data_IF_330488580224
#
_entry.id   IF_330488580224
#
_cell.length_a   1.000
_cell.length_b   1.000
_cell.length_c   1.000
_cell.angle_alpha   90.00
_cell.angle_beta   90.00
_cell.angle_gamma   90.00
#
_symmetry.space_group_name_H-M   'P 1'
#
loop_
_entity.id
_entity.type
_entity.pdbx_description
1 polymer ?
#
# COMPACT_ATOMS: atom_id res chain seq x y z
N UNK A 1 18.60 59.88 1.17
CA UNK A 1 16.97 59.77 1.82
C UNK A 1 17.10 57.83 1.49
N UNK A 2 17.51 57.18 2.90
CA UNK A 2 17.04 55.61 3.21
C UNK A 2 15.99 55.27 3.98
N UNK A 3 15.19 54.74 3.25
CA UNK A 3 13.70 54.32 3.92
C UNK A 3 13.34 53.05 3.59
N UNK A 4 13.90 51.59 3.73
CA UNK A 4 13.12 50.29 4.19
C UNK A 4 13.21 49.50 3.05
N UNK A 5 13.50 48.36 2.59
CA UNK A 5 12.98 47.49 1.89
C UNK A 5 12.70 46.39 3.28
N UNK A 6 11.50 46.26 3.17
CA UNK A 6 10.62 44.97 4.31
C UNK A 6 11.38 43.90 4.32
N UNK A 7 12.44 43.41 5.26
CA UNK A 7 12.91 42.44 5.19
C UNK A 7 11.71 41.53 5.90
N UNK A 8 11.06 40.41 5.35
CA UNK A 8 10.01 39.46 5.68
C UNK A 8 11.02 38.59 6.19
N UNK A 9 10.79 38.39 7.71
CA UNK A 9 11.39 36.97 8.01
C UNK A 9 10.64 35.46 8.12
N UNK A 10 9.98 35.38 6.34
CA UNK A 10 9.19 34.03 6.50
C UNK A 10 10.22 32.44 6.58
N UNK A 11 10.21 32.52 8.50
CA UNK A 11 11.21 31.16 8.96
C UNK A 11 9.25 30.88 8.65
N UNK A 12 8.55 29.84 7.86
CA UNK A 12 7.71 29.17 7.76
C UNK A 12 8.19 27.55 8.24
N UNK A 13 7.55 27.07 9.29
CA UNK A 13 8.59 25.75 9.53
C UNK A 13 7.57 25.03 8.91
N UNK A 14 8.33 23.82 8.05
CA UNK A 14 8.26 23.46 7.36
C UNK A 14 6.75 22.36 6.99
N UNK A 15 6.30 22.48 6.24
CA UNK A 15 4.91 21.86 5.98
C UNK A 15 5.82 20.32 5.60
N UNK A 16 5.77 19.49 6.00
CA UNK A 16 6.33 17.99 5.45
C UNK A 16 5.25 18.18 4.19
N UNK A 17 5.86 17.76 3.10
CA UNK A 17 4.37 17.08 2.10
C UNK A 17 4.41 15.88 2.56
N UNK A 18 2.99 15.51 3.35
CA UNK A 18 2.65 13.98 2.99
C UNK A 18 2.84 13.59 1.63
N UNK A 19 3.45 12.97 1.07
CA UNK A 19 2.80 12.58 -0.34
C UNK A 19 2.19 11.45 -0.17
N UNK A 20 0.81 11.53 -0.55
CA UNK A 20 -0.35 10.30 -0.38
C UNK A 20 0.54 9.57 -1.40
N UNK A 21 0.50 8.17 -0.84
CA UNK A 21 1.11 7.31 -1.88
C UNK A 21 0.24 7.12 -2.45
N UNK A 22 -0.80 6.98 -3.61
CA UNK A 22 -1.57 6.05 -3.60
C UNK A 22 -0.97 4.78 -3.69
N UNK A 23 -0.98 3.53 -3.57
CA UNK A 23 -1.30 2.42 -3.69
C UNK A 23 -1.85 2.25 -5.30
N UNK A 24 -0.76 1.78 -6.12
CA UNK A 24 -0.80 1.51 -7.34
C UNK A 24 -1.27 0.04 -7.37
N UNK A 25 -2.17 -0.52 -7.46
CA UNK A 25 -2.50 -2.18 -7.71
C UNK A 25 -2.64 -2.69 -8.89
N UNK A 26 -2.13 -3.73 -9.39
CA UNK A 26 -2.28 -4.55 -11.24
C UNK A 26 -2.55 -5.34 -10.87
N UNK A 27 -3.50 -5.43 -11.71
CA UNK A 27 -4.21 -7.10 -12.31
C UNK A 27 -3.90 -7.73 -13.48
N UNK A 28 -3.56 -8.53 -13.12
CA UNK A 28 -3.01 -9.83 -14.03
C UNK A 28 -3.52 -11.34 -14.22
N UNK A 29 -3.80 -12.00 -15.41
CA UNK A 29 -3.67 -13.46 -15.30
C UNK A 29 -2.65 -14.31 -15.67
N UNK A 30 -2.13 -14.73 -14.53
CA UNK A 30 -0.77 -16.07 -14.20
C UNK A 30 -1.05 -16.96 -15.30
N UNK A 31 -2.78 -17.28 -16.02
CA UNK A 31 -2.33 -18.49 -17.11
C UNK A 31 -2.41 -17.71 -18.64
N UNK A 32 -2.18 -16.60 -18.98
CA UNK A 32 -1.67 -16.05 -20.41
C UNK A 32 -0.42 -16.40 -20.37
N UNK A 33 0.00 -16.63 -21.25
CA UNK A 33 1.15 -16.51 -21.64
C UNK A 33 1.87 -14.63 -22.05
N UNK A 34 1.04 -14.10 -22.70
CA UNK A 34 1.08 -12.60 -22.44
C UNK A 34 0.84 -12.04 -21.73
N UNK A 35 0.15 -11.77 -20.88
CA UNK A 35 0.28 -10.86 -19.77
C UNK A 35 1.26 -11.63 -18.73
N UNK A 36 1.73 -12.64 -18.33
CA UNK A 36 2.48 -13.45 -17.77
C UNK A 36 4.19 -12.61 -17.80
N UNK A 37 4.47 -12.79 -19.46
CA UNK A 37 5.78 -12.31 -20.23
C UNK A 37 5.56 -10.60 -19.56
N UNK A 38 4.48 -9.84 -20.32
CA UNK A 38 4.18 -8.34 -19.70
C UNK A 38 4.75 -8.41 -18.17
N UNK A 39 4.08 -8.89 -17.20
CA UNK A 39 4.11 -8.36 -16.11
C UNK A 39 5.58 -8.93 -15.41
N UNK A 40 6.27 -9.70 -15.76
CA UNK A 40 7.42 -10.31 -15.52
C UNK A 40 8.80 -9.45 -16.21
N UNK A 41 8.17 -8.39 -17.09
CA UNK A 41 8.57 -7.22 -17.69
C UNK A 41 8.41 -5.78 -16.24
N UNK A 42 7.61 -5.68 -16.23
CA UNK A 42 6.98 -4.36 -15.67
C UNK A 42 7.20 -4.83 -14.19
N UNK A 43 7.58 -5.72 -13.08
CA UNK A 43 8.52 -6.12 -12.25
C UNK A 43 9.92 -5.75 -12.56
N UNK A 44 10.40 -6.35 -13.36
CA UNK A 44 11.71 -5.61 -13.34
C UNK A 44 12.52 -4.24 -13.38
N UNK A 45 11.46 -3.60 -14.06
CA UNK A 45 11.36 -1.80 -13.80
C UNK A 45 10.70 -1.40 -12.19
N UNK A 46 10.15 -2.20 -11.93
CA UNK A 46 9.39 -1.69 -10.70
C UNK A 46 10.62 -1.76 -9.65
N UNK A 47 11.48 -1.02 -9.41
CA UNK A 47 12.73 -1.52 -8.58
C UNK A 47 12.70 -0.86 -7.23
N UNK A 48 11.29 -0.18 -7.01
CA UNK A 48 10.76 0.43 -5.88
C UNK A 48 9.50 -0.15 -4.96
N UNK A 49 9.15 -1.45 -5.65
CA UNK A 49 7.97 -2.02 -5.74
C UNK A 49 6.91 -0.80 -4.91
N UNK A 50 6.80 -0.43 -6.19
CA UNK A 50 5.51 0.83 -5.67
C UNK A 50 4.53 0.17 -6.80
N UNK A 51 4.44 -1.08 -6.83
CA UNK A 51 3.17 -1.78 -7.40
C UNK A 51 3.02 -3.02 -6.90
N UNK A 52 1.47 -3.27 -6.48
CA UNK A 52 0.94 -4.00 -6.10
C UNK A 52 0.39 -5.21 -6.82
N UNK A 53 0.71 -6.37 -7.14
CA UNK A 53 0.68 -7.74 -8.02
C UNK A 53 -0.41 -8.13 -7.37
N UNK A 54 -1.37 -8.65 -8.10
CA UNK A 54 -2.29 -9.30 -8.19
C UNK A 54 -2.76 -10.31 -8.99
N UNK A 55 -2.09 -11.91 -9.34
CA UNK A 55 -2.74 -12.69 -9.91
C UNK A 55 -4.23 -12.77 -9.58
N UNK A 56 -4.84 -12.91 -10.94
CA UNK A 56 -6.39 -13.38 -10.97
C UNK A 56 -6.58 -15.23 -10.76
N UNK A 57 -5.52 -15.78 -11.02
CA UNK A 57 -5.55 -17.17 -10.96
C UNK A 57 -5.34 -17.79 -9.56
N UNK A 58 -4.78 -17.14 -8.68
CA UNK A 58 -4.16 -17.26 -7.39
C UNK A 58 -5.75 -16.28 -6.53
N UNK A 59 -6.80 -17.26 -6.28
CA UNK A 59 -7.35 -16.94 -5.26
C UNK A 59 -7.99 -17.13 -3.98
N UNK A 60 -7.59 -15.99 -3.22
CA UNK A 60 -7.64 -16.13 -2.05
C UNK A 60 -8.02 -14.52 -1.67
N UNK A 61 -9.23 -14.33 -1.61
CA UNK A 61 -10.14 -13.60 -0.61
C UNK A 61 -10.24 -12.14 -0.97
N UNK A 62 -10.75 -11.16 -0.69
CA UNK A 62 -11.63 -10.00 -1.32
C UNK A 62 -11.47 -9.18 -1.93
N UNK A 63 -12.12 -9.00 -3.12
CA UNK A 63 -12.31 -7.41 -3.44
C UNK A 63 -12.78 -5.94 -2.37
N UNK A 64 -11.81 -5.62 -2.20
CA UNK A 64 -13.17 -4.61 -1.33
C UNK A 64 -13.55 -3.62 -2.45
N UNK A 65 -14.99 -3.63 -2.43
CA UNK A 65 -15.62 -2.86 -2.75
C UNK A 65 -14.70 -1.33 -2.80
N UNK A 66 -15.18 -0.32 -3.04
CA UNK A 66 -14.61 1.11 -2.81
C UNK A 66 -15.71 1.56 -2.41
N UNK A 67 -15.38 1.75 -0.88
CA UNK A 67 -15.77 1.83 0.76
C UNK A 67 -16.14 1.13 1.67
N UNK A 68 -15.57 -0.38 1.35
CA UNK A 68 -15.87 -0.91 2.40
C UNK A 68 -14.69 -0.91 3.21
N UNK A 69 -14.41 -0.30 4.44
CA UNK A 69 -13.46 -0.65 5.74
C UNK A 69 -13.63 -2.47 5.92
N UNK A 70 -12.50 -3.50 5.66
CA UNK A 70 -12.81 -4.60 5.73
C UNK A 70 -12.27 -4.38 7.36
N UNK A 71 -13.80 -4.27 8.57
CA UNK A 71 -13.43 -4.67 9.92
C UNK A 71 -12.14 -5.42 10.36
N UNK A 72 -11.23 -5.09 10.33
CA UNK A 72 -10.49 -6.01 11.35
C UNK A 72 -11.08 -7.19 12.16
N UNK A 73 -11.41 -8.22 11.93
CA UNK A 73 -11.84 -9.18 13.14
C UNK A 73 -11.06 -9.50 14.26
N UNK A 74 -12.10 -8.96 15.44
CA UNK A 74 -11.03 -8.94 16.06
C UNK A 74 -10.73 -10.10 16.85
N UNK A 75 -9.59 -10.63 16.89
CA UNK A 75 -8.66 -11.59 17.03
C UNK A 75 -9.52 -12.27 18.40
N UNK A 76 -10.33 -13.20 18.13
CA UNK A 76 -10.90 -14.06 18.91
C UNK A 76 -9.22 -15.18 19.60
N UNK A 77 -8.65 -13.99 20.32
CA UNK A 77 -8.17 -15.29 22.01
C UNK A 77 -8.85 -16.52 22.25
N UNK A 78 -8.44 -17.72 21.65
CA UNK A 78 -8.90 -18.83 22.36
C UNK A 78 -7.76 -18.83 23.58
N UNK A 79 -8.05 -19.37 24.69
CA UNK A 79 -7.49 -19.81 25.40
C UNK A 79 -6.90 -21.19 25.42
N UNK A 80 -5.86 -21.60 25.09
CA UNK A 80 -5.52 -22.97 25.22
C UNK A 80 -5.51 -23.53 26.71
N UNK A 81 -6.40 -24.67 26.57
CA UNK A 81 -6.65 -25.32 28.87
C UNK A 81 -5.24 -26.01 28.53
N UNK A 82 -4.56 -26.05 29.41
CA UNK A 82 -3.42 -27.38 29.91
C UNK A 82 -3.96 -28.60 30.03
N UNK A 83 -4.18 -29.68 29.33
CA UNK A 83 -4.12 -31.13 30.00
C UNK A 83 -3.15 -30.63 30.98
N UNK A 84 -3.81 -31.52 31.90
CA UNK A 84 -3.75 -32.08 33.11
C UNK A 84 -2.80 -33.07 32.84
N UNK A 85 -1.45 -33.34 33.72
CA UNK A 85 -0.85 -34.62 33.54
C UNK A 85 -1.53 -35.83 34.48
N UNK A 86 -1.86 -36.91 34.24
CA UNK A 86 -0.98 -38.33 34.88
C UNK A 86 -0.20 -39.03 34.36
#
# INVERSE_FOLDING_TARGET
MRIHTSRHPEDHPGHRRHKTMTAFTAYFDGGCPLCSKEIAHYRRIDKAGAIHWVDLRMTAAHWPRPGSTARTPCAASTPKRPTAAS
#
